data_IF_407350159292
#
_entry.id   IF_407350159292
#
_cell.length_a   1.000
_cell.length_b   1.000
_cell.length_c   1.000
_cell.angle_alpha   90.00
_cell.angle_beta   90.00
_cell.angle_gamma   90.00
#
_symmetry.space_group_name_H-M   'P 1'
#
loop_
_entity.id
_entity.type
_entity.pdbx_description
1 polymer ?
#
# COMPACT_ATOMS: atom_id res chain seq x y z
N UNK A 1 68.26 26.42 -12.34
CA UNK A 1 67.10 25.25 -13.94
C UNK A 1 67.04 23.69 -13.10
N UNK A 2 65.78 23.92 -12.07
CA UNK A 2 65.48 22.35 -11.94
C UNK A 2 64.46 21.95 -12.38
N UNK A 3 64.60 20.74 -12.51
CA UNK A 3 63.25 20.00 -12.70
C UNK A 3 63.30 18.76 -11.94
N UNK A 4 62.24 18.79 -10.89
CA UNK A 4 61.93 17.42 -10.07
C UNK A 4 61.27 16.78 -10.66
N UNK A 5 61.67 15.05 -10.77
CA UNK A 5 60.71 14.03 -11.06
C UNK A 5 60.06 14.00 -9.94
N UNK A 6 58.65 14.01 -9.88
CA UNK A 6 57.56 13.09 -8.79
C UNK A 6 56.39 12.69 -9.78
N UNK A 7 55.58 11.37 -10.25
CA UNK A 7 55.49 10.79 -9.21
C UNK A 7 54.01 10.69 -9.01
N UNK A 8 53.13 9.96 -9.76
CA UNK A 8 52.30 10.06 -10.25
C UNK A 8 51.82 8.60 -9.10
N UNK A 9 51.19 8.40 -8.01
CA UNK A 9 50.93 7.52 -7.03
C UNK A 9 49.11 7.84 -7.47
N UNK A 10 48.83 7.00 -7.62
CA UNK A 10 46.97 6.69 -7.99
C UNK A 10 46.55 6.66 -6.75
N UNK A 11 45.12 7.42 -6.55
CA UNK A 11 44.56 7.56 -5.37
C UNK A 11 43.40 6.83 -5.46
N UNK A 12 43.04 5.69 -5.20
CA UNK A 12 42.08 4.87 -5.33
C UNK A 12 40.70 5.57 -4.58
N UNK A 13 39.90 5.67 -5.36
CA UNK A 13 38.40 6.43 -4.73
C UNK A 13 37.66 5.34 -4.25
N UNK A 14 37.41 5.49 -2.87
CA UNK A 14 36.71 4.75 -2.17
C UNK A 14 35.67 4.71 -2.66
N UNK A 15 34.66 3.76 -2.32
CA UNK A 15 33.41 3.71 -2.94
C UNK A 15 32.42 4.10 -1.81
N UNK A 16 31.49 5.59 -2.41
CA UNK A 16 30.81 5.92 -1.22
C UNK A 16 29.65 5.03 -0.84
N UNK A 17 29.63 5.21 0.46
CA UNK A 17 28.33 5.37 1.12
C UNK A 17 27.74 5.93 0.75
N UNK A 18 26.32 5.17 0.21
CA UNK A 18 25.16 5.88 -0.68
C UNK A 18 24.51 6.03 0.93
N UNK A 19 24.46 6.90 1.16
CA UNK A 19 23.69 7.91 2.49
C UNK A 19 22.04 7.36 1.66
N UNK A 20 21.34 6.08 1.94
CA UNK A 20 19.75 6.20 1.55
C UNK A 20 19.09 6.82 2.25
N UNK A 21 18.70 8.24 1.12
CA UNK A 21 17.16 9.18 1.58
C UNK A 21 16.54 8.04 1.64
N UNK A 22 15.15 8.98 2.15
CA UNK A 22 13.68 8.60 2.26
C UNK A 22 13.26 8.21 0.86
N UNK A 23 12.50 6.58 0.74
CA UNK A 23 12.21 6.52 -0.69
C UNK A 23 11.14 7.65 -1.26
N UNK A 24 11.23 7.73 -2.71
CA UNK A 24 10.19 8.62 -3.26
C UNK A 24 8.69 8.26 -3.07
N UNK A 25 8.98 6.92 -2.58
CA UNK A 25 7.05 6.10 -2.51
C UNK A 25 7.50 5.30 -1.05
N UNK A 26 6.81 5.88 -0.40
CA UNK A 26 6.98 4.46 1.10
C UNK A 26 5.99 3.32 0.87
N UNK A 27 5.48 2.80 -0.31
CA UNK A 27 5.36 1.44 -0.16
C UNK A 27 6.68 0.95 -0.54
N UNK A 28 7.91 1.67 -1.35
CA UNK A 28 9.04 0.88 -1.21
C UNK A 28 9.34 0.16 0.31
N UNK A 29 9.23 0.77 0.98
CA UNK A 29 9.77 0.23 2.31
C UNK A 29 8.79 -1.23 2.52
N UNK A 30 7.83 -1.57 2.03
CA UNK A 30 7.94 -2.84 2.24
C UNK A 30 8.18 -3.92 1.59
N UNK A 31 9.31 -3.92 0.60
CA UNK A 31 10.67 -4.43 0.19
C UNK A 31 11.10 -5.25 1.26
N UNK A 32 11.85 -3.76 1.95
CA UNK A 32 12.81 -4.91 3.70
C UNK A 32 11.91 -5.33 4.19
N UNK A 33 10.51 -5.29 4.51
CA UNK A 33 9.21 -6.55 5.34
C UNK A 33 9.31 -7.43 4.53
N UNK A 34 8.91 -7.15 3.35
CA UNK A 34 8.89 -8.95 2.66
C UNK A 34 10.31 -9.84 2.55
N UNK A 35 11.45 -8.91 2.95
CA UNK A 35 12.70 -9.26 3.17
C UNK A 35 12.58 -10.37 4.16
N UNK A 36 12.46 -9.18 4.86
CA UNK A 36 12.43 -9.82 6.61
C UNK A 36 11.04 -11.11 6.86
N UNK A 37 9.93 -11.21 5.87
CA UNK A 37 9.24 -12.27 6.29
C UNK A 37 9.64 -13.35 5.60
N UNK A 38 10.34 -13.49 4.39
CA UNK A 38 10.89 -14.80 3.51
C UNK A 38 11.70 -15.35 4.82
N UNK A 39 13.08 -14.55 4.85
CA UNK A 39 13.62 -15.17 6.02
C UNK A 39 13.27 -15.95 7.18
N UNK A 40 12.07 -15.33 8.29
CA UNK A 40 11.45 -16.14 8.19
C UNK A 40 10.71 -17.28 8.84
N UNK A 41 10.37 -17.09 7.03
CA UNK A 41 9.07 -18.17 6.63
C UNK A 41 10.44 -19.69 6.36
N UNK A 42 11.63 -19.30 6.10
CA UNK A 42 12.36 -20.23 5.65
C UNK A 42 13.49 -20.84 6.65
N UNK A 43 12.59 -20.44 8.58
CA UNK A 43 12.99 -21.63 9.35
C UNK A 43 11.69 -21.51 10.21
N UNK A 44 11.80 -22.62 11.47
CA UNK A 44 10.82 -22.94 12.28
C UNK A 44 11.48 -22.17 13.54
N UNK A 45 10.50 -21.22 14.37
CA UNK A 45 11.41 -20.87 15.75
C UNK A 45 10.21 -21.60 16.57
N UNK A 46 10.85 -21.53 17.96
CA UNK A 46 10.22 -22.25 19.22
C UNK A 46 9.63 -21.26 19.76
N UNK A 47 10.01 -19.73 19.90
CA UNK A 47 9.85 -18.88 20.70
C UNK A 47 10.07 -17.27 20.16
N UNK A 48 9.45 -16.30 20.22
CA UNK A 48 9.89 -14.96 20.11
C UNK A 48 11.35 -14.82 20.23
N UNK A 49 11.66 -15.21 21.48
CA UNK A 49 12.79 -14.43 21.70
C UNK A 49 14.20 -15.31 20.58
N UNK A 50 13.77 -16.54 20.30
CA UNK A 50 14.50 -17.16 19.32
C UNK A 50 14.42 -16.16 18.11
N UNK A 51 12.97 -15.88 17.65
CA UNK A 51 12.81 -14.95 16.25
C UNK A 51 13.83 -13.49 16.95
N UNK A 52 14.02 -12.83 17.64
CA UNK A 52 14.78 -11.82 18.38
C UNK A 52 16.14 -11.83 18.20
N UNK A 53 16.26 -12.89 18.88
CA UNK A 53 17.88 -13.26 18.57
C UNK A 53 18.60 -13.28 17.10
N UNK A 54 17.46 -14.67 16.16
CA UNK A 54 18.11 -14.77 15.01
C UNK A 54 17.77 -13.13 14.22
N UNK A 55 17.11 -12.32 14.66
CA UNK A 55 16.83 -11.26 13.68
C UNK A 55 18.54 -10.16 14.20
N UNK A 56 18.38 -9.91 15.58
CA UNK A 56 19.62 -9.45 15.75
C UNK A 56 21.01 -9.71 15.41
N UNK A 57 21.11 -11.21 15.45
CA UNK A 57 22.20 -11.78 14.41
C UNK A 57 22.67 -11.57 13.38
N UNK A 58 21.71 -11.73 12.84
CA UNK A 58 21.33 -11.47 11.38
C UNK A 58 21.62 -10.11 10.49
N UNK A 59 20.61 -9.16 11.12
CA UNK A 59 21.26 -7.64 10.96
C UNK A 59 22.72 -7.22 11.58
N UNK A 60 23.31 -8.05 12.65
CA UNK A 60 25.00 -7.63 13.02
C UNK A 60 25.58 -8.15 12.01
N UNK A 61 25.61 -9.31 11.26
CA UNK A 61 26.43 -10.34 10.73
C UNK A 61 26.51 -9.12 9.44
N UNK A 62 25.35 -8.33 8.49
CA UNK A 62 24.94 -7.42 7.73
C UNK A 62 25.46 -6.50 7.86
N UNK A 63 25.81 -5.66 9.16
CA UNK A 63 25.85 -4.55 8.87
C UNK A 63 25.42 -3.38 8.87
N UNK A 64 24.45 -3.80 9.57
CA UNK A 64 23.02 -3.16 10.35
C UNK A 64 21.92 -3.37 9.06
N UNK A 65 21.89 -4.38 7.84
CA UNK A 65 20.97 -4.48 6.69
C UNK A 65 20.05 -5.39 6.98
N UNK A 66 18.95 -5.80 6.00
CA UNK A 66 18.20 -6.99 6.18
C UNK A 66 18.71 -7.60 4.65
N UNK A 67 19.07 -8.71 4.63
CA UNK A 67 19.63 -9.55 4.20
C UNK A 67 18.50 -9.75 2.46
N UNK A 68 19.13 -9.55 1.51
CA UNK A 68 18.04 -10.05 0.61
C UNK A 68 18.12 -11.71 0.19
N UNK A 69 17.01 -11.88 0.52
CA UNK A 69 16.27 -13.20 0.22
C UNK A 69 16.24 -13.62 -1.57
N UNK A 70 16.61 -14.78 -2.36
CA UNK A 70 16.03 -14.87 -3.62
C UNK A 70 14.59 -15.22 -3.29
N UNK A 71 13.73 -14.39 -4.46
CA UNK A 71 12.37 -14.36 -4.77
C UNK A 71 12.30 -16.23 -5.22
N UNK A 72 11.53 -17.13 -4.49
CA UNK A 72 10.86 -18.48 -4.59
C UNK A 72 9.72 -18.31 -5.50
N UNK A 73 8.49 -17.71 -5.75
CA UNK A 73 7.45 -17.31 -6.57
C UNK A 73 7.46 -16.47 -7.67
N UNK A 74 7.04 -16.71 -8.99
CA UNK A 74 6.58 -15.64 -9.83
C UNK A 74 6.01 -14.84 -9.37
N UNK A 75 5.20 -14.31 -8.34
CA UNK A 75 4.63 -13.35 -7.79
C UNK A 75 5.64 -12.61 -7.13
N UNK A 76 6.47 -13.30 -6.24
CA UNK A 76 7.49 -12.73 -5.38
C UNK A 76 8.78 -11.99 -6.57
N UNK A 77 8.75 -12.27 -7.63
CA UNK A 77 9.34 -11.80 -8.58
C UNK A 77 9.16 -10.38 -9.19
N UNK A 78 7.64 -10.82 -9.87
CA UNK A 78 6.76 -9.56 -9.76
C UNK A 78 6.93 -8.57 -8.84
N UNK A 79 6.96 -8.97 -7.98
CA UNK A 79 6.29 -7.94 -6.71
C UNK A 79 7.61 -7.18 -6.49
N UNK A 80 8.77 -7.88 -6.68
CA UNK A 80 9.84 -6.84 -6.22
C UNK A 80 10.19 -6.13 -7.37
N UNK A 81 9.70 -6.33 -8.65
CA UNK A 81 10.42 -5.41 -9.69
C UNK A 81 9.00 -4.46 -9.85
N UNK A 82 8.09 -4.45 -8.65
CA UNK A 82 7.30 -3.22 -8.27
C UNK A 82 7.51 -2.54 -7.41
N UNK A 83 8.41 -2.84 -6.64
CA UNK A 83 8.99 -2.40 -5.38
C UNK A 83 10.13 -1.27 -5.90
N UNK A 84 10.93 -1.80 -7.08
CA UNK A 84 11.87 -1.51 -8.08
C UNK A 84 10.99 0.05 -8.40
N UNK A 85 10.08 0.05 -9.04
CA UNK A 85 9.11 0.27 -10.09
C UNK A 85 9.09 2.03 -9.01
N UNK A 86 8.82 2.02 -7.74
CA UNK A 86 8.10 2.75 -6.73
C UNK A 86 9.23 3.57 -6.36
N UNK A 87 10.10 3.09 -6.49
CA UNK A 87 11.76 3.82 -6.57
C UNK A 87 12.16 4.59 -7.81
N UNK A 88 11.47 4.27 -8.71
CA UNK A 88 11.89 4.92 -9.97
C UNK A 88 10.79 5.52 -9.93
N UNK A 89 10.55 6.65 -11.12
CA UNK A 89 10.13 7.81 -11.87
C UNK A 89 10.11 7.73 -13.33
N UNK A 90 9.05 8.13 -13.67
CA UNK A 90 8.71 8.34 -15.16
C UNK A 90 8.64 7.21 -16.16
N UNK A 91 8.68 6.90 -17.62
CA UNK A 91 8.55 6.14 -18.47
C UNK A 91 9.34 4.62 -18.01
N UNK A 92 10.26 4.89 -17.05
CA UNK A 92 10.74 3.12 -16.25
C UNK A 92 10.08 3.18 -15.46
N UNK A 93 9.46 3.69 -14.46
CA UNK A 93 8.44 2.90 -13.97
C UNK A 93 7.50 2.09 -14.09
N UNK A 94 7.02 2.63 -15.60
CA UNK A 94 5.54 1.74 -16.25
C UNK A 94 6.63 0.46 -17.10
N UNK A 95 7.25 0.65 -17.46
CA UNK A 95 8.35 -0.21 -17.89
C UNK A 95 8.19 -1.55 -16.81
N UNK A 96 8.92 -1.23 -15.75
CA UNK A 96 8.72 -2.36 -15.13
C UNK A 96 7.74 -2.66 -14.42
N UNK A 97 6.65 -2.25 -14.14
CA UNK A 97 5.48 -2.63 -13.91
C UNK A 97 4.89 -3.76 -14.94
N UNK A 98 5.34 -3.35 -16.03
CA UNK A 98 4.73 -4.24 -17.28
C UNK A 98 5.67 -5.53 -17.19
N UNK A 99 6.24 -5.54 -16.98
CA UNK A 99 7.74 -6.54 -16.74
C UNK A 99 7.11 -7.23 -15.78
N UNK A 100 6.31 -6.44 -14.35
CA UNK A 100 5.80 -7.18 -13.85
C UNK A 100 5.21 -8.19 -13.72
N UNK A 101 3.84 -7.70 -14.56
CA UNK A 101 2.76 -8.69 -15.18
C UNK A 101 3.30 -9.55 -16.50
N UNK A 102 4.61 -9.58 -17.48
CA UNK A 102 4.56 -10.21 -17.97
C UNK A 102 5.19 -11.88 -17.26
N UNK A 103 6.22 -11.55 -16.00
CA UNK A 103 6.63 -12.49 -15.29
C UNK A 103 5.15 -13.04 -14.61
N UNK A 104 4.41 -12.64 -13.84
CA UNK A 104 3.10 -13.04 -12.99
C UNK A 104 1.77 -12.11 -13.62
N UNK A 105 0.70 -12.12 -14.24
CA UNK A 105 -0.28 -11.61 -14.69
C UNK A 105 -1.05 -11.87 -13.16
N UNK A 106 -0.86 -12.02 -12.05
CA UNK A 106 -1.88 -11.94 -10.62
C UNK A 106 -1.07 -10.99 -9.91
N UNK A 107 0.01 -9.88 -10.31
CA UNK A 107 0.76 -9.34 -9.55
C UNK A 107 0.00 -7.38 -9.60
N UNK A 108 -1.35 -7.56 -8.54
CA UNK A 108 -2.32 -6.46 -8.95
C UNK A 108 -1.39 -5.26 -8.47
N UNK A 109 -0.38 -5.03 -7.60
CA UNK A 109 0.28 -3.63 -7.37
C UNK A 109 1.13 -2.91 -9.03
N UNK A 110 1.06 -3.99 -9.87
CA UNK A 110 1.78 -3.57 -11.12
C UNK A 110 0.64 -2.61 -12.01
N UNK A 111 -0.72 -3.73 -11.86
CA UNK A 111 -2.09 -2.75 -12.09
C UNK A 111 -2.42 -1.46 -11.89
N UNK A 112 -2.27 -0.90 -10.00
CA UNK A 112 -1.73 0.20 -9.55
C UNK A 112 -1.20 0.89 -10.19
N UNK A 113 0.06 0.07 -10.54
CA UNK A 113 0.99 1.83 -11.42
C UNK A 113 0.56 1.81 -12.61
N UNK A 114 0.24 1.05 -13.44
CA UNK A 114 -0.59 1.41 -14.87
C UNK A 114 -1.43 2.37 -14.57
N UNK A 115 -2.37 2.26 -13.52
CA UNK A 115 -3.62 3.16 -13.57
C UNK A 115 -3.48 4.70 -13.10
N UNK A 116 -2.50 4.61 -11.94
CA UNK A 116 -1.65 5.86 -11.69
C UNK A 116 -0.91 6.56 -12.79
N UNK A 117 -0.21 5.80 -13.28
CA UNK A 117 0.72 6.37 -14.43
C UNK A 117 0.36 6.63 -16.06
N UNK A 118 -0.81 5.48 -16.53
CA UNK A 118 -1.03 5.70 -17.73
C UNK A 118 -2.34 5.71 -18.28
N UNK A 119 -3.16 5.89 -17.28
CA UNK A 119 -4.72 6.24 -17.31
C UNK A 119 -4.65 7.34 -17.82
N UNK A 120 -5.56 7.74 -19.22
CA UNK A 120 -5.95 8.96 -19.82
C UNK A 120 -7.18 9.58 -19.51
N UNK A 121 -7.82 8.80 -18.33
CA UNK A 121 -9.36 8.70 -17.78
C UNK A 121 -9.57 8.23 -16.60
N UNK A 122 -10.32 8.73 -15.89
CA UNK A 122 -11.01 8.26 -14.45
C UNK A 122 -11.53 6.41 -15.25
N UNK A 123 -12.22 5.98 -15.97
CA UNK A 123 -12.81 4.90 -16.57
C UNK A 123 -11.87 4.30 -16.80
N UNK A 124 -10.31 4.35 -17.62
CA UNK A 124 -9.33 3.60 -18.22
C UNK A 124 -8.59 3.37 -16.60
N UNK A 125 -8.19 4.22 -15.36
CA UNK A 125 -8.13 3.99 -14.62
C UNK A 125 -8.87 3.01 -13.52
N UNK A 126 -10.16 3.10 -13.46
CA UNK A 126 -10.94 2.37 -12.99
C UNK A 126 -10.68 0.51 -14.13
N UNK A 127 -10.61 0.67 -15.11
CA UNK A 127 -10.38 -0.74 -15.37
C UNK A 127 -9.19 -1.13 -15.41
N UNK A 128 -8.46 -0.85 -14.85
CA UNK A 128 -6.97 -1.17 -14.45
C UNK A 128 -6.97 -1.41 -13.37
N UNK A 129 -7.62 -0.84 -11.96
CA UNK A 129 -7.85 -0.84 -11.05
C UNK A 129 -8.84 -2.33 -10.53
N UNK A 130 -9.89 -2.54 -11.38
CA UNK A 130 -10.38 -3.73 -11.02
C UNK A 130 -9.76 -4.54 -11.95
N UNK A 131 -9.26 -4.70 -12.88
CA UNK A 131 -7.87 -5.99 -13.41
C UNK A 131 -6.93 -6.03 -11.72
N UNK A 132 -6.54 -4.94 -11.17
CA UNK A 132 -5.35 -5.22 -10.39
C UNK A 132 -6.46 -5.89 -8.87
N UNK A 133 -7.74 -5.69 -8.79
CA UNK A 133 -8.73 -6.40 -7.99
C UNK A 133 -8.50 -7.63 -8.14
N UNK A 134 -9.13 -8.30 -9.35
CA UNK A 134 -9.54 -9.34 -9.81
C UNK A 134 -7.70 -10.43 -9.69
N UNK A 135 -6.83 -10.07 -10.21
CA UNK A 135 -5.54 -10.12 -9.51
C UNK A 135 -5.36 -10.62 -8.38
N UNK A 136 -5.22 -9.86 -7.49
CA UNK A 136 -5.42 -10.41 -6.61
C UNK A 136 -6.35 -10.95 -5.94
N UNK A 137 -7.56 -11.41 -6.02
CA UNK A 137 -8.34 -12.44 -5.34
C UNK A 137 -7.89 -13.73 -6.13
N UNK A 138 -7.57 -13.75 -7.29
CA UNK A 138 -6.58 -14.98 -8.00
C UNK A 138 -5.31 -15.43 -7.22
N UNK A 139 -5.26 -14.29 -6.98
CA UNK A 139 -3.82 -14.76 -5.91
C UNK A 139 -3.74 -15.09 -4.68
N UNK A 140 -4.69 -14.71 -4.08
CA UNK A 140 -4.68 -14.76 -2.56
C UNK A 140 -5.89 -15.76 -2.32
N UNK A 141 -6.74 -16.47 -2.96
CA UNK A 141 -7.88 -17.35 -3.21
C UNK A 141 -9.02 -17.02 -2.21
N UNK A 142 -10.21 -17.52 -2.15
CA UNK A 142 -11.29 -17.02 -1.44
C UNK A 142 -11.21 -17.18 -0.15
N UNK A 143 -10.71 -18.09 0.73
CA UNK A 143 -10.20 -18.39 1.80
C UNK A 143 -10.19 -17.20 2.87
N UNK A 144 -8.47 -16.67 2.32
CA UNK A 144 -8.16 -15.54 3.29
C UNK A 144 -9.16 -14.20 3.28
N UNK A 145 -10.08 -14.20 2.62
CA UNK A 145 -10.90 -13.01 2.99
C UNK A 145 -12.19 -13.40 4.04
N UNK A 146 -12.60 -14.54 4.43
CA UNK A 146 -12.74 -14.41 6.02
C UNK A 146 -12.23 -15.02 6.87
N UNK A 147 -11.01 -15.59 7.17
CA UNK A 147 -10.28 -16.03 7.52
C UNK A 147 -9.03 -14.92 8.74
N UNK A 148 -8.63 -13.64 7.82
CA UNK A 148 -8.20 -12.56 7.99
C UNK A 148 -8.95 -11.30 7.89
N UNK A 149 -9.78 -11.34 7.73
CA UNK A 149 -11.27 -10.59 7.83
C UNK A 149 -11.07 -9.56 8.91
N UNK A 150 -10.47 -8.32 8.70
CA UNK A 150 -10.16 -7.41 9.89
C UNK A 150 -8.60 -7.02 10.02
N UNK A 151 -7.62 -8.09 9.11
CA UNK A 151 -6.27 -8.20 9.41
C UNK A 151 -5.30 -8.01 8.29
N UNK A 152 -6.14 -7.85 7.12
CA UNK A 152 -5.37 -7.22 5.96
C UNK A 152 -4.35 -6.57 5.79
N UNK A 153 -3.95 -5.51 6.89
CA UNK A 153 -3.41 -3.96 6.33
C UNK A 153 -2.27 -5.02 6.83
N UNK A 154 -2.36 -5.47 8.09
CA UNK A 154 -1.15 -6.25 8.78
C UNK A 154 -0.21 -7.65 8.32
N UNK A 155 -1.35 -8.08 7.01
CA UNK A 155 -0.30 -9.09 6.09
C UNK A 155 -0.12 -8.18 4.66
N UNK A 156 1.42 -8.82 4.82
CA UNK A 156 1.85 -8.09 3.10
C UNK A 156 1.12 -8.26 2.04
N UNK A 157 0.98 -10.06 2.08
CA UNK A 157 0.31 -10.29 0.79
C UNK A 157 -1.17 -9.45 0.37
N UNK A 158 -1.68 -9.37 1.06
CA UNK A 158 -3.15 -8.47 0.97
C UNK A 158 -2.95 -7.19 0.83
N UNK A 159 -1.96 -6.44 1.05
CA UNK A 159 -1.79 -5.10 0.42
C UNK A 159 -1.88 -4.45 -0.57
N UNK A 160 -1.55 -5.18 -1.72
CA UNK A 160 -2.14 -4.99 -3.09
C UNK A 160 -3.38 -4.99 -3.41
N UNK A 161 -4.04 -6.40 -2.99
CA UNK A 161 -5.83 -6.12 -3.20
C UNK A 161 -6.05 -4.55 -2.15
N UNK A 162 -5.91 -4.48 -1.16
CA UNK A 162 -6.19 -2.91 -0.36
C UNK A 162 -6.35 -1.98 -1.41
N UNK A 163 -4.84 -1.72 -1.64
CA UNK A 163 -4.63 -0.86 -2.71
C UNK A 163 -5.59 -0.72 -4.34
N UNK A 164 -5.50 -1.38 -4.67
CA UNK A 164 -6.02 -1.77 -6.26
C UNK A 164 -7.64 -1.68 -6.02
N UNK A 165 -8.38 -1.99 -4.58
CA UNK A 165 -9.76 -2.07 -4.35
C UNK A 165 -10.14 -0.71 -3.70
N UNK A 166 -9.20 0.15 -3.38
CA UNK A 166 -9.74 1.52 -3.05
C UNK A 166 -9.44 2.23 -4.21
N UNK A 167 -8.26 2.22 -4.91
CA UNK A 167 -7.63 3.23 -6.73
C UNK A 167 -9.15 3.15 -7.15
N UNK A 168 -9.85 1.41 -7.41
CA UNK A 168 -11.43 1.08 -7.89
C UNK A 168 -12.45 2.27 -7.25
N UNK A 169 -12.93 2.09 -5.96
CA UNK A 169 -13.61 2.71 -5.41
C UNK A 169 -13.83 4.42 -5.54
N UNK A 170 -12.05 4.90 -5.50
CA UNK A 170 -12.27 5.89 -6.04
C UNK A 170 -12.52 6.52 -7.14
N UNK A 171 -12.46 5.60 -8.52
CA UNK A 171 -12.61 5.63 -9.56
C UNK A 171 -14.02 5.67 -9.76
N UNK A 172 -15.22 4.96 -9.02
CA UNK A 172 -16.16 4.98 -9.14
C UNK A 172 -17.01 5.82 -8.46
N UNK A 173 -16.55 6.14 -7.05
CA UNK A 173 -16.98 7.72 -7.11
C UNK A 173 -16.85 8.66 -7.94
N UNK A 174 -15.71 8.79 -8.34
CA UNK A 174 -15.62 10.21 -9.66
C UNK A 174 -16.38 9.90 -10.18
N UNK A 175 -16.96 8.94 -11.22
CA UNK A 175 -17.47 8.44 -11.95
C UNK A 175 -19.23 8.43 -11.91
N UNK A 176 -19.50 9.03 -10.14
CA UNK A 176 -20.72 9.04 -10.08
C UNK A 176 -21.48 7.62 -9.75
N UNK A 177 -21.16 6.52 -9.85
CA UNK A 177 -21.21 5.95 -9.50
C UNK A 177 -21.37 5.32 -7.77
N UNK A 178 -21.80 6.21 -6.96
CA UNK A 178 -22.07 5.93 -5.28
C UNK A 178 -22.06 4.73 -5.35
N UNK A 179 -23.34 4.26 -4.87
CA UNK A 179 -23.56 3.15 -4.56
C UNK A 179 -22.65 2.19 -4.93
N UNK A 180 -21.92 2.00 -5.73
CA UNK A 180 -21.05 0.64 -6.00
C UNK A 180 -19.58 1.22 -5.29
N UNK A 181 -19.25 2.96 -5.29
CA UNK A 181 -18.41 2.40 -4.28
C UNK A 181 -18.32 2.62 -2.94
N UNK A 182 -19.31 3.08 -2.39
CA UNK A 182 -20.18 2.88 -1.08
C UNK A 182 -19.72 1.43 -0.69
N UNK A 183 -20.31 0.40 -1.51
CA UNK A 183 -19.94 -1.11 -1.29
C UNK A 183 -18.44 -1.28 -0.91
N UNK A 184 -17.69 -0.71 -1.75
CA UNK A 184 -15.95 -1.28 -1.55
C UNK A 184 -15.11 -0.31 -0.88
N UNK A 185 -16.09 0.98 -0.21
CA UNK A 185 -15.10 0.93 0.80
C UNK A 185 -15.43 0.62 2.30
N UNK A 186 -17.20 0.18 2.28
CA UNK A 186 -17.41 -0.68 3.62
C UNK A 186 -16.84 -1.81 3.50
N UNK A 187 -16.47 -2.58 2.51
CA UNK A 187 -15.10 -4.07 2.48
C UNK A 187 -13.85 -3.58 2.78
N UNK A 188 -13.75 -2.69 2.70
CA UNK A 188 -12.17 -1.70 2.72
C UNK A 188 -12.08 -1.90 4.32
N UNK A 189 -12.96 -1.31 5.41
CA UNK A 189 -13.23 -1.06 6.60
C UNK A 189 -13.51 -2.34 7.09
N UNK A 190 -14.05 -3.26 6.45
CA UNK A 190 -15.04 -4.75 6.95
C UNK A 190 -13.06 -5.30 7.22
N UNK A 191 -12.68 -5.45 5.96
CA UNK A 191 -11.16 -6.83 5.65
C UNK A 191 -10.27 -5.15 6.77
N UNK A 192 -9.47 -4.00 6.97
CA UNK A 192 -9.18 -3.59 7.47
C UNK A 192 -10.05 -2.35 8.32
N UNK A 193 -10.61 -2.96 9.84
CA UNK A 193 -11.27 -1.70 10.80
C UNK A 193 -10.41 -0.74 11.46
N UNK A 194 -9.05 -0.80 11.31
CA UNK A 194 -8.07 0.06 12.03
C UNK A 194 -7.73 1.19 10.84
N UNK A 195 -8.04 0.80 9.81
CA UNK A 195 -8.50 1.94 8.70
C UNK A 195 -6.93 2.75 7.78
N UNK A 196 -5.93 2.14 7.97
CA UNK A 196 -4.72 2.28 7.44
C UNK A 196 -4.95 3.00 6.25
N UNK A 197 -5.62 3.31 5.51
CA UNK A 197 -5.72 3.78 4.05
C UNK A 197 -6.78 4.69 4.05
N UNK A 198 -7.66 5.08 5.30
CA UNK A 198 -8.13 6.02 5.55
C UNK A 198 -9.50 6.58 4.65
N UNK A 199 -10.28 5.26 4.29
CA UNK A 199 -11.32 5.21 4.00
C UNK A 199 -12.25 5.16 4.49
N UNK A 200 -12.74 5.69 6.07
CA UNK A 200 -13.37 6.04 6.61
C UNK A 200 -13.88 7.60 5.93
N UNK A 201 -13.04 8.50 5.53
CA UNK A 201 -13.15 9.74 4.94
C UNK A 201 -14.27 9.55 3.78
N UNK A 202 -13.54 8.31 2.98
CA UNK A 202 -14.47 8.37 1.45
C UNK A 202 -15.61 8.46 1.93
N UNK A 203 -15.80 6.95 2.86
CA UNK A 203 -17.11 6.51 3.44
C UNK A 203 -18.39 7.61 3.75
N UNK A 204 -17.63 8.33 5.13
CA UNK A 204 -18.61 9.51 5.59
C UNK A 204 -18.84 10.62 4.51
N UNK A 205 -18.12 10.44 3.34
CA UNK A 205 -18.87 11.32 2.16
C UNK A 205 -19.67 10.57 1.31
N UNK A 206 -19.99 9.64 1.75
CA UNK A 206 -20.85 8.62 0.21
C UNK A 206 -22.19 8.21 1.27
N UNK A 207 -22.05 8.01 2.55
CA UNK A 207 -23.27 7.63 2.81
C UNK A 207 -24.12 9.63 3.09
N UNK A 208 -23.26 10.35 3.26
CA UNK A 208 -24.20 11.58 3.51
C UNK A 208 -24.56 12.30 2.24
N UNK A 209 -24.15 11.80 0.61
CA UNK A 209 -24.46 12.16 0.10
C UNK A 209 -25.87 11.41 -0.86
N UNK A 210 -25.39 10.19 -0.05
CA UNK A 210 -26.56 9.56 -0.45
C UNK A 210 -27.97 9.54 0.32
N UNK A 211 -27.88 10.34 1.63
CA UNK A 211 -28.86 10.13 2.53
C UNK A 211 -29.39 8.90 3.41
N UNK A 212 -28.27 8.17 3.91
CA UNK A 212 -27.62 7.07 4.28
C UNK A 212 -27.23 7.69 6.00
N UNK A 213 -28.50 8.38 6.55
CA UNK A 213 -27.95 9.13 8.10
C UNK A 213 -27.73 7.94 8.77
N UNK A 214 -28.70 7.33 9.21
CA UNK A 214 -28.02 6.49 10.07
C UNK A 214 -26.68 5.57 9.94
N UNK A 215 -26.66 5.02 8.78
CA UNK A 215 -25.60 4.19 8.60
C UNK A 215 -24.26 5.19 8.79
N UNK A 216 -24.08 6.64 8.48
CA UNK A 216 -23.07 7.42 8.36
C UNK A 216 -23.55 8.67 10.27
N UNK A 217 -24.37 8.03 11.11
CA UNK A 217 -23.82 8.08 12.17
C UNK A 217 -23.23 6.68 12.85
N UNK A 218 -23.63 5.59 12.50
CA UNK A 218 -23.00 4.29 13.12
C UNK A 218 -21.72 4.36 12.89
N UNK A 219 -21.55 5.07 11.51
CA UNK A 219 -19.56 5.52 11.05
C UNK A 219 -19.02 6.34 11.87
N UNK A 220 -19.74 7.42 12.38
CA UNK A 220 -19.14 8.65 13.21
C UNK A 220 -19.05 8.22 14.76
N UNK A 221 -20.02 7.82 15.24
CA UNK A 221 -20.12 7.12 16.50
C UNK A 221 -18.44 6.00 16.43
N UNK A 222 -18.74 5.26 15.24
CA UNK A 222 -17.22 3.95 15.35
C UNK A 222 -15.87 4.79 15.75
N UNK A 223 -15.15 6.22 14.92
CA UNK A 223 -14.44 6.74 14.94
C UNK A 223 -14.41 7.83 15.75
N UNK A 224 -15.83 8.30 16.84
CA UNK A 224 -15.65 9.23 17.53
C UNK A 224 -14.53 10.10 17.90
N UNK A 225 -13.27 9.82 18.30
CA UNK A 225 -12.62 10.37 19.01
C UNK A 225 -11.32 10.85 17.35
N UNK A 226 -11.56 10.78 16.19
CA UNK A 226 -10.75 11.30 15.32
C UNK A 226 -11.00 12.25 15.37
N UNK A 227 -9.31 13.57 15.37
CA UNK A 227 -9.42 14.77 15.81
C UNK A 227 -9.33 15.46 14.69
N UNK A 228 -9.52 15.11 13.53
CA UNK A 228 -9.80 15.61 12.24
C UNK A 228 -10.86 16.40 11.94
N UNK A 229 -10.15 17.84 11.51
CA UNK A 229 -11.86 18.93 11.25
C UNK A 229 -13.01 18.21 9.73
N UNK A 230 -12.19 17.09 9.64
CA UNK A 230 -13.31 16.57 8.19
C UNK A 230 -14.19 15.29 9.56
N UNK A 231 -13.87 15.33 10.33
CA UNK A 231 -14.98 14.66 11.57
C UNK A 231 -15.84 15.24 12.01
N UNK A 232 -15.48 16.43 12.65
CA UNK A 232 -15.98 17.48 13.13
C UNK A 232 -17.21 18.41 12.07
N UNK A 233 -16.31 18.65 10.90
CA UNK A 233 -17.57 19.10 9.86
C UNK A 233 -18.85 17.25 9.44
N UNK A 234 -18.90 16.17 9.49
CA UNK A 234 -19.12 15.43 9.01
C UNK A 234 -20.23 15.31 10.36
N UNK A 235 -19.98 15.31 11.23
CA UNK A 235 -20.92 14.98 12.78
C UNK A 235 -21.89 16.60 12.51
N UNK A 236 -21.46 17.90 12.35
CA UNK A 236 -22.45 19.16 11.84
C UNK A 236 -23.39 18.59 10.74
N UNK A 237 -22.91 18.30 9.87
CA UNK A 237 -23.68 18.06 8.45
C UNK A 237 -24.86 16.95 8.63
N UNK A 238 -24.67 16.12 9.22
CA UNK A 238 -25.19 14.94 9.67
C UNK A 238 -26.38 15.68 10.86
N UNK A 239 -26.02 16.24 11.73
CA UNK A 239 -26.55 16.52 12.63
C UNK A 239 -27.83 17.83 12.42
N UNK A 240 -27.47 18.56 11.42
CA UNK A 240 -27.84 19.53 10.89
C UNK A 240 -28.95 19.28 10.06
N UNK A 241 -29.15 17.97 9.05
CA UNK A 241 -29.23 17.31 8.33
C UNK A 241 -30.88 16.47 9.39
N UNK A 242 -30.31 16.54 10.37
CA UNK A 242 -31.61 15.77 11.06
C UNK A 242 -32.49 17.10 11.89
N UNK A 243 -31.86 18.03 12.40
CA UNK A 243 -32.40 18.52 13.45
C UNK A 243 -32.71 20.04 12.57
N UNK A 244 -32.43 20.44 11.59
CA UNK A 244 -32.08 21.85 10.62
C UNK A 244 -31.22 22.79 11.39
N UNK A 245 -31.55 24.28 11.85
CA UNK A 245 -31.08 25.57 12.14
C UNK A 245 -31.10 25.24 13.49
N UNK A 246 -30.76 24.67 14.35
CA UNK A 246 -30.54 24.12 16.16
C UNK A 246 -29.33 24.24 16.45
N UNK A 247 -29.18 25.07 17.87
CA UNK A 247 -27.72 25.09 18.62
C UNK A 247 -26.63 23.72 18.88
N UNK A 248 -27.25 23.05 18.09
CA UNK A 248 -26.83 21.40 18.87
C UNK A 248 -25.93 20.66 17.30
N UNK A 249 -26.36 21.74 15.85
CA UNK A 249 -25.59 21.39 14.57
C UNK A 249 -24.76 22.10 14.30
#
# INVERSE_FOLDING_TARGET
MGEGKQGKKGAQRGKGEEKRGLPADFRALERELAELQRLLEERTFESEAEIREFLQQTIAETGGLIPKTTPSTPLQKAQNLVYEAWETEGPERVALARKALEICPDCADAYVILAEETACSTAEARDLYAKGVAAAERALGPEIFEEEAGHFWGLLSTRPYMRARLGLAQCLWELGEYEAATEHFRDLLRLNPRDNQGVRFFLINALLILGRDEEAKDLLERYRNDPTAWWAYSWTLWAFRQEGDAPRA
#
